data_IF_266537703992
#
_entry.id   IF_266537703992
#
_cell.length_a   1.000
_cell.length_b   1.000
_cell.length_c   1.000
_cell.angle_alpha   90.00
_cell.angle_beta   90.00
_cell.angle_gamma   90.00
#
_symmetry.space_group_name_H-M   'P 1'
#
loop_
_entity.id
_entity.type
_entity.pdbx_description
1 polymer ?
#
# COMPACT_ATOMS: atom_id res chain seq x y z
N UNK A 1 9.01 -2.53 -33.48
CA UNK A 1 9.64 -3.82 -32.72
C UNK A 1 9.12 -4.96 -32.45
N UNK A 2 9.07 -6.41 -32.28
CA UNK A 2 8.66 -7.22 -32.39
C UNK A 2 9.17 -8.64 -31.45
N UNK A 3 8.56 -9.34 -30.17
CA UNK A 3 9.78 -10.01 -29.52
C UNK A 3 9.26 -11.50 -30.09
N UNK A 4 10.08 -12.47 -29.49
CA UNK A 4 9.48 -14.37 -30.43
C UNK A 4 9.22 -14.95 -28.87
N UNK A 5 8.14 -15.29 -28.43
CA UNK A 5 7.35 -15.27 -26.96
C UNK A 5 6.81 -16.84 -27.42
N UNK A 6 7.53 -17.73 -26.95
CA UNK A 6 7.18 -19.63 -27.46
C UNK A 6 6.60 -19.37 -28.56
N UNK A 7 7.81 -19.07 -29.23
CA UNK A 7 7.49 -19.33 -30.56
C UNK A 7 7.20 -18.43 -32.03
N UNK A 8 6.12 -17.83 -30.90
CA UNK A 8 5.23 -16.62 -32.26
C UNK A 8 5.67 -14.70 -31.74
N UNK A 9 5.82 -14.26 -32.99
CA UNK A 9 5.54 -13.39 -33.03
C UNK A 9 4.61 -12.21 -32.10
N UNK A 10 5.20 -11.75 -31.38
CA UNK A 10 4.13 -10.57 -30.25
C UNK A 10 4.78 -8.88 -30.40
N UNK A 11 4.03 -8.52 -30.97
CA UNK A 11 4.41 -6.93 -30.93
C UNK A 11 4.65 -5.96 -29.51
N UNK A 12 5.45 -5.12 -29.60
CA UNK A 12 5.68 -4.72 -28.34
C UNK A 12 4.43 -3.69 -27.41
N UNK A 13 3.30 -3.02 -28.70
CA UNK A 13 2.44 -2.37 -27.69
C UNK A 13 1.27 -3.51 -27.22
N UNK A 14 1.44 -4.94 -27.71
CA UNK A 14 0.32 -5.83 -26.88
C UNK A 14 1.03 -6.07 -25.65
N UNK A 15 2.25 -6.66 -25.69
CA UNK A 15 2.81 -6.62 -24.28
C UNK A 15 3.16 -5.25 -23.03
N UNK A 16 3.11 -4.08 -23.75
CA UNK A 16 3.22 -2.94 -23.07
C UNK A 16 1.69 -2.93 -22.16
N UNK A 17 0.59 -2.91 -23.13
CA UNK A 17 -0.66 -3.00 -22.91
C UNK A 17 -1.24 -4.14 -21.86
N UNK A 18 -0.47 -5.22 -22.45
CA UNK A 18 -0.90 -6.70 -21.13
C UNK A 18 0.17 -6.32 -19.75
N UNK A 19 1.42 -5.57 -19.85
CA UNK A 19 1.57 -5.35 -18.84
C UNK A 19 1.34 -3.86 -17.46
N UNK A 20 0.62 -3.15 -18.75
CA UNK A 20 -0.22 -1.72 -17.85
C UNK A 20 -1.77 -2.53 -17.27
N UNK A 21 -2.67 -3.50 -18.15
CA UNK A 21 -3.75 -4.44 -17.75
C UNK A 21 -3.17 -5.02 -16.39
N UNK A 22 -2.44 -5.75 -16.29
CA UNK A 22 -2.13 -6.50 -15.18
C UNK A 22 -1.77 -5.68 -14.09
N UNK A 23 -0.61 -4.96 -14.12
CA UNK A 23 -0.34 -4.05 -12.82
C UNK A 23 -1.55 -2.83 -12.15
N UNK A 24 -2.72 -2.72 -13.66
CA UNK A 24 -3.77 -1.85 -13.05
C UNK A 24 -4.36 -2.81 -12.56
N UNK A 25 -5.13 -4.19 -13.04
CA UNK A 25 -5.86 -5.06 -12.05
C UNK A 25 -5.57 -5.28 -11.01
N UNK A 26 -4.07 -5.77 -10.36
CA UNK A 26 -3.78 -5.74 -9.57
C UNK A 26 -4.11 -4.74 -8.30
N UNK A 27 -3.19 -3.90 -8.74
CA UNK A 27 -4.02 -2.57 -8.15
C UNK A 27 -4.71 -2.31 -7.85
N UNK A 28 -5.64 -2.59 -8.94
CA UNK A 28 -7.59 -2.20 -8.67
C UNK A 28 -7.50 -3.25 -7.35
N UNK A 29 -7.68 -4.51 -7.58
CA UNK A 29 -7.80 -5.79 -7.03
C UNK A 29 -7.55 -5.71 -5.59
N UNK A 30 -6.28 -5.11 -5.28
CA UNK A 30 -5.94 -4.46 -3.69
C UNK A 30 -6.39 -3.39 -3.30
N UNK A 31 -6.49 -2.18 -3.90
CA UNK A 31 -7.62 -1.63 -3.71
C UNK A 31 -8.60 -1.18 -3.13
N UNK A 32 -9.64 -2.58 -3.79
CA UNK A 32 -10.94 -2.79 -4.05
C UNK A 32 -11.62 -3.44 -2.54
N UNK A 33 -10.47 -4.13 -2.07
CA UNK A 33 -10.79 -4.90 -0.94
C UNK A 33 -11.00 -4.17 0.24
N UNK A 34 -12.52 -4.14 0.97
CA UNK A 34 -13.17 -3.61 1.94
C UNK A 34 -12.17 -4.31 3.06
N UNK A 35 -12.18 -3.17 4.27
CA UNK A 35 -11.76 -3.48 5.34
C UNK A 35 -12.48 -4.74 6.18
N UNK A 36 -11.33 -5.40 6.24
CA UNK A 36 -10.98 -6.40 7.33
C UNK A 36 -9.41 -7.58 7.60
N UNK A 37 -9.13 -6.52 8.42
CA UNK A 37 -7.73 -7.40 9.26
C UNK A 37 -6.98 -8.47 8.11
N UNK A 38 -5.82 -8.49 8.55
CA UNK A 38 -4.39 -8.91 8.71
C UNK A 38 -4.06 -9.72 7.09
N UNK A 39 -2.93 -10.04 6.83
CA UNK A 39 -1.60 -10.15 7.21
C UNK A 39 -0.20 -9.95 6.09
N UNK A 40 0.40 -10.03 6.39
CA UNK A 40 1.67 -9.57 5.33
C UNK A 40 2.05 -10.70 4.93
N UNK A 41 1.65 -11.32 3.46
CA UNK A 41 2.75 -12.04 3.24
C UNK A 41 3.89 -11.45 1.93
N UNK A 42 4.95 -11.27 2.71
CA UNK A 42 6.43 -10.76 2.15
C UNK A 42 6.90 -10.94 0.69
N UNK A 43 6.27 -10.28 -0.65
CA UNK A 43 7.48 -9.80 -1.51
C UNK A 43 7.38 -8.42 -1.88
N UNK A 44 8.44 -7.71 -1.02
CA UNK A 44 9.22 -6.78 -1.77
C UNK A 44 8.66 -5.26 -2.52
N UNK A 45 8.21 -4.48 -1.73
CA UNK A 45 7.25 -3.38 -1.98
C UNK A 45 5.98 -3.36 -1.15
N UNK A 46 6.00 -4.25 -0.42
CA UNK A 46 4.31 -3.83 0.44
C UNK A 46 4.83 -2.08 1.14
N UNK A 47 4.62 -1.09 1.13
CA UNK A 47 4.53 -0.06 2.44
C UNK A 47 4.14 -0.93 3.63
N UNK A 48 4.66 -1.66 4.10
CA UNK A 48 4.54 -1.31 5.76
C UNK A 48 4.09 -0.29 6.17
N UNK A 49 3.33 -0.11 6.84
CA UNK A 49 2.55 0.70 7.39
C UNK A 49 3.52 0.36 8.42
N UNK A 50 4.15 1.43 8.56
CA UNK A 50 5.41 2.01 9.51
C UNK A 50 4.82 2.82 9.69
N UNK A 51 3.87 3.35 11.10
CA UNK A 51 3.97 4.41 11.76
C UNK A 51 5.18 5.25 11.44
N UNK A 52 5.42 6.30 10.85
CA UNK A 52 6.48 7.40 10.80
C UNK A 52 7.38 6.97 12.07
N UNK A 53 8.19 6.93 12.19
CA UNK A 53 9.12 7.10 13.53
C UNK A 53 8.97 8.34 14.37
N UNK A 54 8.21 7.98 15.29
CA UNK A 54 7.73 9.55 16.18
C UNK A 54 8.84 10.29 16.50
N UNK A 55 9.57 11.05 15.16
CA UNK A 55 10.99 11.67 16.20
C UNK A 55 10.57 12.98 16.27
N UNK A 56 10.10 12.78 17.46
CA UNK A 56 10.00 14.50 18.68
C UNK A 56 11.29 14.59 19.55
N UNK A 57 11.28 16.05 19.41
CA UNK A 57 12.23 16.36 20.34
C UNK A 57 12.52 16.13 21.85
N UNK A 58 11.10 16.44 22.34
CA UNK A 58 10.65 16.48 23.81
C UNK A 58 9.83 15.23 24.51
N UNK A 59 9.62 15.17 25.34
CA UNK A 59 8.54 14.29 25.99
C UNK A 59 6.95 14.45 25.49
N UNK A 60 6.69 15.88 25.61
CA UNK A 60 5.45 16.82 25.41
C UNK A 60 5.25 16.70 24.21
N UNK A 61 6.09 16.73 23.56
CA UNK A 61 5.51 16.43 21.21
C UNK A 61 5.27 14.98 21.34
N UNK A 62 6.23 14.29 21.75
CA UNK A 62 5.59 13.11 21.83
C UNK A 62 4.05 12.98 21.92
N UNK A 63 3.33 13.37 23.32
CA UNK A 63 2.67 12.95 24.05
C UNK A 63 1.45 13.58 22.91
N UNK A 64 1.92 14.55 22.36
CA UNK A 64 0.82 15.65 21.40
C UNK A 64 0.76 14.85 20.02
N UNK A 65 1.30 14.42 19.88
CA UNK A 65 1.71 13.70 18.17
C UNK A 65 0.71 12.13 18.56
N UNK A 66 1.30 11.96 19.70
CA UNK A 66 0.17 10.34 19.95
C UNK A 66 -1.32 10.82 20.25
N UNK A 67 -1.43 11.72 21.08
CA UNK A 67 -2.90 11.96 20.99
C UNK A 67 -3.53 12.30 19.42
N UNK A 68 -2.90 13.26 18.88
CA UNK A 68 -3.55 13.74 17.75
C UNK A 68 -3.83 12.80 16.57
N UNK A 69 -2.64 11.64 16.37
CA UNK A 69 -3.14 10.64 16.35
C UNK A 69 -4.06 9.48 16.89
N UNK A 70 -4.36 9.57 17.61
CA UNK A 70 -5.76 8.63 18.39
C UNK A 70 -6.54 8.98 17.53
N UNK A 71 -6.79 10.36 17.79
CA UNK A 71 -8.03 11.26 17.60
C UNK A 71 -8.26 11.20 16.27
N UNK A 72 -7.39 10.99 15.30
CA UNK A 72 -7.16 10.70 13.64
C UNK A 72 -7.68 10.00 13.21
N UNK A 73 -7.18 8.94 14.21
CA UNK A 73 -7.72 7.00 14.10
C UNK A 73 -9.53 7.51 15.07
N UNK A 74 -10.07 7.92 15.11
CA UNK A 74 -11.29 7.76 15.55
C UNK A 74 -11.64 6.77 16.75
N UNK A 75 -10.23 6.45 17.41
CA UNK A 75 -10.28 5.94 18.45
C UNK A 75 -10.39 6.76 20.12
N UNK A 76 -12.10 6.79 19.71
CA UNK A 76 -13.05 7.50 20.58
C UNK A 76 -12.96 6.53 22.42
N UNK A 77 -11.61 6.16 22.78
CA UNK A 77 -12.38 5.19 23.85
C UNK A 77 -12.73 6.54 25.14
N UNK A 78 -13.84 6.79 25.07
CA UNK A 78 -14.86 7.79 26.01
C UNK A 78 -14.31 6.35 27.24
N UNK A 79 -13.85 6.72 28.08
CA UNK A 79 -13.60 5.98 29.54
C UNK A 79 -14.01 7.31 30.09
N UNK A 80 -15.56 6.81 30.73
CA UNK A 80 -16.15 7.52 31.40
C UNK A 80 -15.96 6.94 33.36
#
# INVERSE_FOLDING_TARGET
>A
MSYTIAGRQVLNEHIALGTFAIIGGIAYAASSGGSKDKKAASSSTAASVREPAINASTSDEEAFIKQFLAEAEGKNERLV
#
